data_IF_160292272307
#
_entry.id   IF_160292272307
#
_cell.length_a   1.000
_cell.length_b   1.000
_cell.length_c   1.000
_cell.angle_alpha   90.00
_cell.angle_beta   90.00
_cell.angle_gamma   90.00
#
_symmetry.space_group_name_H-M   'P 1'
#
loop_
_entity.id
_entity.type
_entity.pdbx_description
1 polymer ?
#
# COMPACT_ATOMS: atom_id res chain seq x y z
N UNK A 1 1.61 23.35 15.04
CA UNK A 1 1.83 21.44 15.00
C UNK A 1 0.70 20.80 14.39
N UNK A 2 0.89 21.39 12.78
CA UNK A 2 -0.96 20.61 12.64
C UNK A 2 -0.28 18.77 12.40
N UNK A 3 -0.99 18.06 12.93
CA UNK A 3 -0.80 16.86 13.37
C UNK A 3 -1.52 16.46 11.70
N UNK A 4 -0.07 16.25 10.98
CA UNK A 4 -0.70 15.52 9.61
C UNK A 4 -0.99 13.73 10.05
N UNK A 5 -2.34 12.94 8.99
CA UNK A 5 -2.27 12.21 9.30
C UNK A 5 -1.95 11.24 8.09
N UNK A 6 -2.15 10.05 8.19
CA UNK A 6 -1.69 8.93 7.38
C UNK A 6 -2.63 8.80 6.27
N UNK A 7 -2.27 8.92 5.06
CA UNK A 7 -2.96 8.35 3.79
C UNK A 7 -3.51 6.78 3.10
N UNK A 8 -4.92 6.80 3.25
CA UNK A 8 -4.47 5.11 2.59
C UNK A 8 -5.54 5.32 1.11
N UNK A 9 -4.94 4.92 0.15
CA UNK A 9 -4.66 5.10 -1.38
C UNK A 9 -4.79 3.72 -2.08
N UNK A 10 -6.35 4.11 -2.68
CA UNK A 10 -7.35 2.98 -2.75
C UNK A 10 -7.98 2.51 -1.79
N UNK A 11 -8.38 2.63 -0.72
CA UNK A 11 -9.14 2.41 0.10
C UNK A 11 -9.91 1.73 0.79
N UNK A 12 -11.19 2.01 -0.97
CA UNK A 12 -12.58 1.97 -0.79
C UNK A 12 -13.70 2.17 0.51
N UNK A 13 -13.83 1.26 0.90
CA UNK A 13 -14.80 1.50 2.21
C UNK A 13 -13.73 2.14 3.56
N UNK A 14 -12.86 2.76 3.39
CA UNK A 14 -11.81 2.79 4.47
C UNK A 14 -11.57 2.29 5.74
N UNK A 15 -12.20 0.60 5.73
CA UNK A 15 -11.94 -0.29 6.88
C UNK A 15 -10.73 -0.63 7.30
N UNK A 16 -9.43 -0.62 6.72
CA UNK A 16 -8.40 -0.32 7.36
C UNK A 16 -8.08 1.10 8.40
N UNK A 17 -8.51 2.03 7.63
CA UNK A 17 -8.13 3.59 8.48
C UNK A 17 -8.99 3.91 9.48
N UNK A 18 -10.36 2.86 9.76
CA UNK A 18 -11.28 2.50 10.55
C UNK A 18 -10.65 1.73 12.05
N UNK A 19 -9.93 0.83 11.62
CA UNK A 19 -9.29 0.18 12.27
C UNK A 19 -8.52 0.70 13.00
N UNK A 20 -7.45 1.47 12.27
CA UNK A 20 -6.29 2.18 12.71
C UNK A 20 -6.65 3.21 13.85
N UNK A 21 -7.50 4.27 13.24
CA UNK A 21 -8.62 5.57 14.06
C UNK A 21 -8.87 4.55 15.13
N UNK A 22 -9.51 3.66 15.41
CA UNK A 22 -10.16 2.83 16.44
C UNK A 22 -9.26 2.84 17.96
N UNK A 23 -8.04 1.84 17.01
CA UNK A 23 -7.04 1.51 18.20
C UNK A 23 -6.16 2.92 18.52
N UNK A 24 -6.05 4.16 17.57
CA UNK A 24 -4.94 4.75 17.76
C UNK A 24 -5.94 6.48 17.33
N UNK A 25 -6.64 6.77 18.48
CA UNK A 25 -7.39 7.77 18.19
C UNK A 25 -6.87 9.34 17.86
N UNK A 26 -5.48 8.96 18.33
CA UNK A 26 -4.54 10.32 17.44
C UNK A 26 -4.25 10.21 16.21
N UNK A 27 -4.18 9.36 15.32
CA UNK A 27 -4.00 9.20 14.03
C UNK A 27 -5.25 9.52 13.46
N UNK A 28 -5.28 10.14 12.04
CA UNK A 28 -5.95 11.33 11.35
C UNK A 28 -5.88 9.82 10.06
N UNK A 29 -7.07 9.64 9.44
CA UNK A 29 -6.52 9.12 7.84
C UNK A 29 -7.43 9.56 7.33
N UNK A 30 -6.70 10.01 6.06
CA UNK A 30 -7.61 9.80 4.32
C UNK A 30 -8.16 9.36 3.94
N UNK A 31 -9.17 8.52 3.68
CA UNK A 31 -9.04 7.49 2.19
C UNK A 31 -9.04 7.87 0.79
N UNK A 32 -8.04 7.77 0.25
CA UNK A 32 -8.37 7.97 -0.95
C UNK A 32 -9.22 7.11 -2.22
N UNK A 33 -10.05 7.17 -2.88
CA UNK A 33 -10.49 6.36 -4.25
C UNK A 33 -11.04 7.14 -5.16
N UNK A 34 -11.52 6.05 -6.19
CA UNK A 34 -12.40 6.84 -7.24
C UNK A 34 -13.98 7.22 -6.33
N UNK A 35 -14.23 7.87 -7.08
CA UNK A 35 -16.13 8.31 -6.88
C UNK A 35 -16.75 7.37 -6.41
N UNK A 36 -16.65 5.97 -7.14
CA UNK A 36 -17.28 5.14 -6.97
C UNK A 36 -17.02 4.25 -5.83
N UNK A 37 -15.67 4.06 -5.72
CA UNK A 37 -15.07 3.34 -4.26
C UNK A 37 -15.35 4.42 -3.19
N UNK A 38 -15.36 5.41 -3.19
CA UNK A 38 -15.85 6.30 -1.62
C UNK A 38 -16.98 6.61 -1.38
N UNK A 39 -17.86 6.17 -2.13
CA UNK A 39 -19.05 6.47 -2.37
C UNK A 39 -19.92 5.50 -1.08
N UNK A 40 -19.29 4.21 -0.87
CA UNK A 40 -19.41 3.62 -0.19
C UNK A 40 -19.04 3.58 0.99
N UNK A 41 -18.42 4.69 1.67
CA UNK A 41 -17.28 4.91 2.64
C UNK A 41 -18.50 4.80 4.36
N UNK A 42 -17.70 4.21 5.06
CA UNK A 42 -18.40 4.84 5.88
C UNK A 42 -17.78 5.57 7.37
N UNK A 43 -18.83 7.20 7.60
CA UNK A 43 -17.93 8.00 8.22
C UNK A 43 -17.24 6.97 9.72
N UNK A 44 -16.19 7.74 10.05
CA UNK A 44 -15.68 7.55 11.49
C UNK A 44 -15.17 8.45 12.09
N UNK A 45 -14.76 8.28 12.98
CA UNK A 45 -14.14 10.05 13.80
C UNK A 45 -12.93 9.66 13.24
N UNK A 46 -11.87 10.65 12.84
CA UNK A 46 -10.58 10.49 12.52
C UNK A 46 -10.21 10.27 10.97
N UNK A 47 -11.41 9.49 10.28
CA UNK A 47 -11.39 9.44 9.09
C UNK A 47 -11.91 10.42 8.14
N UNK A 48 -11.39 10.72 6.73
CA UNK A 48 -11.81 11.44 6.04
C UNK A 48 -11.96 10.53 4.62
N UNK A 49 -12.75 11.24 3.82
CA UNK A 49 -12.99 10.17 2.45
C UNK A 49 -12.45 11.00 1.27
N UNK A 50 -11.83 11.37 0.30
CA UNK A 50 -11.21 11.78 -0.66
C UNK A 50 -10.90 11.20 -2.14
N UNK A 51 -12.20 12.04 -3.15
CA UNK A 51 -11.59 11.15 -4.64
C UNK A 51 -10.72 11.72 -5.06
N UNK A 52 -9.67 10.87 -5.48
CA UNK A 52 -8.43 10.84 -5.91
C UNK A 52 -8.21 9.42 -6.95
N UNK A 53 -7.28 9.60 -8.28
CA UNK A 53 -7.17 8.89 -8.96
C UNK A 53 -5.56 8.43 -8.88
N UNK A 54 -5.13 7.64 -8.20
CA UNK A 54 -4.03 7.13 -8.27
C UNK A 54 -2.73 6.98 -9.40
N UNK A 55 -3.27 7.08 -10.30
CA UNK A 55 -2.06 7.30 -11.42
C UNK A 55 -2.04 8.90 -11.53
N UNK A 56 -2.52 9.81 -10.99
CA UNK A 56 -2.00 11.31 -10.76
C UNK A 56 -1.62 11.19 -9.80
N UNK A 57 -0.45 12.53 -9.69
CA UNK A 57 0.17 13.04 -8.43
C UNK A 57 -0.42 13.43 -7.57
N UNK A 58 0.24 12.98 -6.59
CA UNK A 58 -0.67 12.98 -5.26
C UNK A 58 -0.61 14.37 -4.79
N UNK A 59 -1.57 14.93 -4.20
CA UNK A 59 -1.93 16.36 -3.48
C UNK A 59 -2.19 16.30 -2.12
N UNK A 60 -2.24 15.37 -1.67
CA UNK A 60 -2.17 15.78 0.02
C UNK A 60 -0.83 15.41 0.65
N UNK A 61 -0.60 16.07 2.19
CA UNK A 61 0.36 16.06 2.46
C UNK A 61 0.47 15.09 3.52
N UNK A 62 0.83 13.71 3.86
CA UNK A 62 0.57 13.01 4.90
C UNK A 62 1.99 12.37 5.76
N UNK A 63 2.02 12.16 6.94
CA UNK A 63 3.44 11.77 7.49
C UNK A 63 3.86 9.90 7.00
N UNK A 64 2.82 9.45 6.30
CA UNK A 64 2.71 8.14 5.91
C UNK A 64 1.37 7.60 4.45
N UNK A 65 1.85 6.85 3.54
CA UNK A 65 1.04 6.95 2.60
C UNK A 65 0.88 5.18 2.54
N UNK A 66 -0.44 5.00 2.58
CA UNK A 66 -0.60 3.36 3.01
C UNK A 66 -1.09 2.76 1.57
N UNK A 67 -0.52 1.41 0.94
CA UNK A 67 -1.18 1.26 -0.47
C UNK A 67 -1.68 -0.10 -0.49
N UNK A 68 -2.44 -0.93 0.34
CA UNK A 68 -3.06 -2.14 0.70
C UNK A 68 -3.98 -2.78 -0.14
N UNK A 69 -3.42 -4.10 -1.06
CA UNK A 69 -4.28 -4.57 -2.04
C UNK A 69 -3.86 -4.01 -3.49
N UNK A 70 -3.29 -3.32 -3.59
CA UNK A 70 -3.30 -1.87 -4.81
C UNK A 70 -1.74 -3.02 -5.83
N UNK A 71 -0.77 -2.76 -5.38
CA UNK A 71 -0.15 -2.66 -6.28
C UNK A 71 0.69 -4.10 -6.94
N UNK A 72 0.02 -5.23 -6.49
CA UNK A 72 -0.17 -6.40 -6.64
C UNK A 72 -1.70 -6.81 -8.05
N UNK A 73 -2.31 -5.87 -8.21
CA UNK A 73 -3.16 -5.93 -9.01
C UNK A 73 -2.50 -5.41 -10.15
N UNK A 74 -1.65 -4.90 -10.56
CA UNK A 74 -0.71 -3.71 -11.57
C UNK A 74 0.23 -4.75 -12.01
N UNK A 75 0.89 -4.74 -12.97
CA UNK A 75 1.55 -5.08 -14.06
C UNK A 75 3.14 -3.69 -13.37
N UNK A 76 4.46 -3.66 -13.74
CA UNK A 76 5.42 -3.23 -13.33
C UNK A 76 5.29 -1.77 -14.05
N UNK A 77 4.95 -1.74 -14.96
CA UNK A 77 4.94 -0.27 -16.00
C UNK A 77 3.79 0.64 -15.37
N UNK A 78 2.80 0.15 -14.86
CA UNK A 78 1.39 0.94 -14.13
C UNK A 78 2.07 0.51 -12.55
N UNK A 79 2.26 -0.20 -11.87
CA UNK A 79 3.12 -0.13 -10.61
C UNK A 79 4.11 1.23 -10.17
N UNK A 80 5.09 1.12 -11.14
CA UNK A 80 5.72 2.79 -11.21
C UNK A 80 4.59 3.97 -10.96
N UNK A 81 4.07 3.63 -11.86
CA UNK A 81 3.29 4.50 -12.48
C UNK A 81 2.52 5.71 -11.09
N UNK A 82 1.55 4.42 -10.66
CA UNK A 82 0.85 4.48 -9.01
C UNK A 82 2.28 5.05 -7.90
N UNK A 83 3.22 4.15 -7.70
CA UNK A 83 4.12 4.64 -6.49
C UNK A 83 4.73 5.92 -7.34
N UNK A 84 4.90 6.44 -8.57
CA UNK A 84 5.43 7.84 -9.14
C UNK A 84 4.24 9.03 -8.88
N UNK A 85 3.22 8.74 -8.61
CA UNK A 85 2.35 9.56 -7.86
C UNK A 85 2.62 10.01 -6.54
N UNK A 86 3.57 9.37 -5.28
CA UNK A 86 3.77 9.99 -4.05
C UNK A 86 4.79 10.82 -4.00
N UNK A 87 5.62 11.10 -5.03
CA UNK A 87 7.17 11.28 -5.04
C UNK A 87 7.05 12.84 -4.78
N UNK A 88 5.78 13.72 -5.57
CA UNK A 88 5.71 14.84 -5.34
C UNK A 88 5.89 16.03 -3.70
N UNK A 89 4.70 14.69 -3.17
CA UNK A 89 4.52 14.96 -1.86
C UNK A 89 5.85 14.23 -0.92
N UNK A 90 6.30 13.47 -1.14
CA UNK A 90 7.67 13.04 0.24
C UNK A 90 8.04 14.40 0.33
N UNK A 91 8.26 14.07 1.29
CA UNK A 91 9.71 14.83 2.60
C UNK A 91 10.31 14.00 4.06
N UNK A 92 11.04 14.41 4.55
CA UNK A 92 11.78 14.07 5.21
C UNK A 92 10.91 13.32 6.23
N UNK A 93 11.36 12.03 6.61
CA UNK A 93 10.65 11.30 7.58
C UNK A 93 9.31 10.69 6.73
N UNK A 94 9.19 11.08 5.66
CA UNK A 94 7.78 10.68 5.23
C UNK A 94 7.84 8.93 4.99
N UNK A 95 7.16 8.27 5.43
CA UNK A 95 6.34 6.34 5.22
C UNK A 95 5.44 6.40 3.62
N UNK A 96 6.54 5.29 3.50
CA UNK A 96 5.99 4.83 2.04
C UNK A 96 5.46 3.15 2.95
N UNK A 97 4.21 2.77 2.75
CA UNK A 97 4.11 1.26 3.44
C UNK A 97 3.28 0.67 2.45
N UNK A 98 3.44 -0.28 1.95
CA UNK A 98 2.78 -1.17 1.21
C UNK A 98 2.60 -2.68 2.14
N UNK A 99 0.83 -2.74 1.54
CA UNK A 99 0.58 -4.07 2.55
C UNK A 99 -0.11 -5.13 1.32
N UNK A 100 0.70 -6.28 0.59
CA UNK A 100 0.47 -6.84 -0.18
C UNK A 100 1.09 -8.97 0.15
N UNK A 101 0.45 -9.10 -0.75
CA UNK A 101 1.49 -10.46 -0.26
C UNK A 101 2.91 -10.72 -1.26
N UNK A 102 3.63 -10.76 0.05
CA UNK A 102 5.31 -11.01 -0.77
C UNK A 102 5.42 -12.59 -0.88
N UNK A 103 5.53 -13.11 -2.49
CA UNK A 103 5.61 -14.49 -3.13
C UNK A 103 6.98 -14.98 -2.23
N UNK A 104 6.73 -16.22 -1.60
CA UNK A 104 8.55 -16.92 -1.02
C UNK A 104 9.13 -17.16 -2.06
N UNK A 105 10.40 -17.45 -1.76
CA UNK A 105 11.07 -18.38 -1.78
C UNK A 105 10.46 -19.79 -2.12
N UNK A 106 10.67 -20.38 -3.36
CA UNK A 106 10.38 -22.14 -3.00
C UNK A 106 10.89 -22.34 -1.87
N UNK A 107 10.06 -23.19 -1.26
CA UNK A 107 10.01 -24.44 -0.13
C UNK A 107 10.50 -23.45 1.14
N UNK A 108 10.57 -22.11 1.03
CA UNK A 108 10.55 -21.48 2.65
C UNK A 108 9.47 -21.72 3.32
N UNK A 109 8.51 -21.18 3.09
CA UNK A 109 7.20 -20.97 3.83
C UNK A 109 6.36 -22.95 4.06
N UNK A 110 5.62 -23.31 4.59
CA UNK A 110 4.72 -24.39 4.25
C UNK A 110 3.96 -24.64 3.26
N UNK A 111 3.91 -25.91 2.86
CA UNK A 111 3.49 -26.06 1.27
C UNK A 111 2.06 -25.73 1.00
N UNK A 112 1.35 -25.72 1.99
CA UNK A 112 -0.53 -25.25 1.61
C UNK A 112 -0.17 -23.80 1.64
N UNK A 113 0.80 -23.23 2.52
CA UNK A 113 0.92 -21.67 2.33
C UNK A 113 1.77 -20.87 1.00
N UNK A 114 2.39 -21.61 0.31
CA UNK A 114 2.74 -21.88 -0.50
C UNK A 114 2.23 -21.57 -1.59
N UNK A 115 0.87 -22.95 -2.21
CA UNK A 115 0.36 -23.55 -2.90
C UNK A 115 -0.70 -22.11 -3.21
N UNK A 116 -1.29 -21.35 -1.79
CA UNK A 116 -1.89 -20.17 -1.88
C UNK A 116 -1.45 -19.10 -2.46
N UNK A 117 -0.36 -18.95 -1.94
CA UNK A 117 0.42 -17.68 -3.04
C UNK A 117 0.55 -17.75 -3.87
N UNK A 118 0.35 -19.25 -4.74
CA UNK A 118 1.08 -19.42 -5.89
C UNK A 118 -0.14 -19.06 -6.63
N UNK A 119 -1.50 -20.02 -6.38
CA UNK A 119 -2.62 -19.60 -6.57
C UNK A 119 -3.65 -18.47 -6.75
N UNK A 120 -3.13 -17.84 -5.97
CA UNK A 120 -2.62 -15.84 -6.13
C UNK A 120 -2.25 -15.20 -7.23
N UNK A 121 -1.36 -15.60 -7.23
CA UNK A 121 -0.60 -15.40 -8.25
C UNK A 121 -1.03 -15.52 -9.61
N UNK A 122 -1.44 -16.70 -9.69
CA UNK A 122 -2.30 -16.94 -11.11
C UNK A 122 -3.07 -16.17 -11.27
N UNK A 123 -3.93 -16.06 -10.21
CA UNK A 123 -5.29 -15.33 -10.52
C UNK A 123 -5.19 -14.06 -10.69
N UNK A 124 -4.08 -13.43 -9.90
CA UNK A 124 -3.73 -11.33 -10.17
C UNK A 124 -3.17 -11.58 -12.09
N UNK A 125 -2.25 -12.62 -12.39
CA UNK A 125 -2.40 -12.87 -13.54
C UNK A 125 -2.96 -12.49 -15.11
N UNK A 126 -4.25 -13.56 -14.29
CA UNK A 126 -5.88 -13.88 -15.41
C UNK A 126 -6.26 -12.63 -15.41
N UNK A 127 -6.84 -11.91 -13.95
CA UNK A 127 -8.01 -11.49 -13.75
C UNK A 127 -7.24 -9.99 -13.86
N UNK A 128 -6.02 -9.39 -13.78
CA UNK A 128 -5.85 -8.13 -13.32
C UNK A 128 -4.42 -7.70 -14.08
N UNK A 129 -4.08 -8.68 -15.18
CA UNK A 129 -2.24 -8.47 -15.37
C UNK A 129 -1.43 -8.12 -14.80
N UNK A 130 -2.08 -8.45 -13.22
CA UNK A 130 -1.20 -8.31 -12.14
C UNK A 130 -0.24 -9.40 -11.82
N UNK A 131 0.69 -9.15 -10.31
CA UNK A 131 1.67 -10.44 -9.94
C UNK A 131 1.63 -10.35 -8.46
N UNK A 132 1.84 -11.60 -7.89
CA UNK A 132 2.59 -11.35 -6.67
C UNK A 132 4.09 -11.39 -6.73
N UNK A 133 4.79 -9.97 -5.73
CA UNK A 133 6.08 -9.96 -5.76
C UNK A 133 6.91 -10.36 -5.15
N UNK A 134 8.18 -11.00 -4.91
CA UNK A 134 9.08 -11.02 -4.17
C UNK A 134 9.26 -10.26 -3.40
N UNK A 135 9.57 -10.18 -2.31
CA UNK A 135 10.32 -8.63 -1.40
C UNK A 135 11.82 -7.81 -2.63
N UNK A 136 12.67 -9.02 -2.91
CA UNK A 136 13.41 -8.17 -3.78
C UNK A 136 12.93 -7.35 -5.51
N UNK A 137 11.83 -8.17 -5.48
CA UNK A 137 10.90 -7.14 -6.56
C UNK A 137 10.39 -6.03 -6.32
N UNK A 138 9.76 -6.09 -4.96
CA UNK A 138 9.24 -4.95 -4.48
C UNK A 138 10.31 -3.70 -4.05
N UNK A 139 10.94 -4.21 -3.35
CA UNK A 139 12.69 -3.29 -3.33
C UNK A 139 13.05 -2.49 -4.22
N UNK A 140 13.40 -3.57 -5.99
CA UNK A 140 13.88 -2.76 -6.80
C UNK A 140 12.48 -1.84 -7.41
N UNK A 141 11.44 -2.32 -7.23
CA UNK A 141 10.22 -1.49 -8.08
C UNK A 141 10.39 -0.34 -7.16
N UNK A 142 9.90 0.01 -6.14
CA UNK A 142 10.49 1.56 -5.10
C UNK A 142 11.40 1.98 -5.43
N UNK A 143 12.80 1.61 -5.62
CA UNK A 143 14.40 1.91 -5.72
C UNK A 143 13.89 2.31 -7.14
N UNK A 144 13.49 1.83 -8.31
CA UNK A 144 12.93 2.39 -9.53
C UNK A 144 12.46 3.83 -9.57
N UNK A 145 11.75 3.91 -8.76
CA UNK A 145 10.44 5.20 -8.43
C UNK A 145 11.50 6.18 -7.99
N UNK A 146 11.92 6.26 -6.64
CA UNK A 146 12.51 6.77 -5.70
C UNK A 146 14.01 6.33 -5.02
N UNK A 147 15.05 6.56 -4.81
CA UNK A 147 16.06 5.65 -4.68
C UNK A 147 16.08 6.33 -3.13
N UNK A 148 15.87 7.49 -2.97
CA UNK A 148 15.57 7.95 -1.96
C UNK A 148 15.04 7.47 -0.51
N UNK A 149 13.55 6.46 -0.81
CA UNK A 149 13.12 5.89 -0.15
C UNK A 149 13.66 4.71 0.14
N UNK A 150 14.42 4.33 1.16
CA UNK A 150 15.12 3.40 1.82
C UNK A 150 14.58 2.47 2.58
N UNK A 151 14.13 0.93 2.22
CA UNK A 151 13.54 -0.09 2.53
C UNK A 151 14.22 -0.69 4.49
N UNK A 152 13.13 -0.52 5.25
CA UNK A 152 13.12 -0.86 6.46
C UNK A 152 12.67 -1.88 7.16
N UNK A 153 11.85 -2.42 6.80
CA UNK A 153 10.87 -3.38 6.95
C UNK A 153 10.30 -4.24 6.16
N UNK A 154 9.92 -5.51 6.52
CA UNK A 154 9.12 -6.78 6.00
C UNK A 154 8.96 -7.83 7.05
N UNK A 155 7.37 -7.21 7.65
CA UNK A 155 6.89 -7.85 8.60
C UNK A 155 5.31 -8.80 8.13
N UNK A 156 5.16 -9.92 8.32
CA UNK A 156 4.21 -10.94 7.92
C UNK A 156 3.28 -11.33 9.16
N UNK A 157 2.55 -10.52 9.47
CA UNK A 157 1.66 -11.26 10.74
C UNK A 157 1.38 -12.70 10.79
N UNK A 158 1.15 -12.87 11.91
CA UNK A 158 0.84 -13.99 12.27
C UNK A 158 -0.81 -14.45 12.00
N UNK A 159 -1.14 -15.74 10.77
CA UNK A 159 -2.34 -15.73 9.95
C UNK A 159 -2.62 -15.32 8.75
N UNK A 160 -1.85 -14.27 8.82
CA UNK A 160 -2.05 -13.15 7.14
C UNK A 160 -0.85 -14.14 6.30
N UNK A 161 -1.56 -14.26 4.90
CA UNK A 161 -0.66 -14.35 3.70
C UNK A 161 -0.04 -12.90 3.51
N UNK A 162 -0.89 -11.44 3.78
CA UNK A 162 -0.13 -10.31 3.34
C UNK A 162 1.28 -9.95 4.43
N UNK A 163 2.07 -9.20 3.81
CA UNK A 163 3.06 -8.42 4.49
C UNK A 163 3.02 -7.23 4.54
N UNK A 164 3.81 -6.49 5.42
CA UNK A 164 3.62 -5.24 5.42
C UNK A 164 5.17 -4.77 4.91
N UNK A 165 5.14 -3.93 4.18
CA UNK A 165 6.41 -3.31 3.89
C UNK A 165 6.45 -1.83 4.43
N UNK A 166 8.17 -1.57 4.56
CA UNK A 166 7.95 0.01 4.90
C UNK A 166 9.20 0.50 4.44
N UNK A 167 9.11 1.77 3.85
CA UNK A 167 10.56 2.02 3.34
C UNK A 167 10.16 3.96 4.31
N UNK A 168 10.85 4.28 4.62
CA UNK A 168 11.01 5.65 4.93
C UNK A 168 11.80 7.12 3.76
N UNK A 169 11.54 7.66 3.08
CA UNK A 169 12.08 9.04 2.72
C UNK A 169 13.57 9.94 3.50
N UNK A 170 14.00 9.36 2.53
CA UNK A 170 15.59 10.33 2.98
C UNK A 170 15.85 11.45 2.06
N UNK A 171 15.19 12.22 2.16
CA UNK A 171 15.07 13.77 1.86
C UNK A 171 16.54 14.68 1.16
#
# INVERSE_FOLDING_TARGET
MTAQGDEQVGGSRGHASQAITARYPHIRCIVQDTKEGIAQGVEAENVAFMEHDFFKPQTVLADAYLYRYIIHDWADGDARRILSGVVPVLRQGTKLIVMDIVAPAPKTVDLHIERCIRGWDVSMGVLLAGKERTLEQFQALVADVEARLRFQTCVRPSGSLMSIMTWDYEG
#
